data_IF_532219009004
#
_entry.id   IF_532219009004
#
_cell.length_a   1.000
_cell.length_b   1.000
_cell.length_c   1.000
_cell.angle_alpha   90.00
_cell.angle_beta   90.00
_cell.angle_gamma   90.00
#
_symmetry.space_group_name_H-M   'P 1'
#
loop_
_entity.id
_entity.type
_entity.pdbx_description
1 polymer ?
#
# COMPACT_ATOMS: atom_id res chain seq x y z
N UNK A 1 -16.77 -20.52 -17.31
CA UNK A 1 -16.14 -19.96 -16.03
C UNK A 1 -16.32 -18.19 -16.56
N UNK A 2 -16.52 -17.35 -15.12
CA UNK A 2 -16.67 -15.78 -15.35
C UNK A 2 -15.50 -15.14 -16.11
N UNK A 3 -15.72 -14.43 -16.68
CA UNK A 3 -14.77 -13.32 -17.23
C UNK A 3 -14.10 -12.75 -16.59
N UNK A 4 -13.59 -12.31 -16.11
CA UNK A 4 -12.95 -11.08 -15.02
C UNK A 4 -12.25 -10.46 -15.75
N UNK A 5 -12.31 -9.04 -15.72
CA UNK A 5 -10.85 -8.22 -16.09
C UNK A 5 -10.36 -8.02 -14.77
N UNK A 6 -8.81 -8.22 -15.50
CA UNK A 6 -7.35 -8.51 -14.43
C UNK A 6 -6.78 -7.44 -14.99
N UNK A 7 -6.33 -6.83 -14.39
CA UNK A 7 -4.81 -6.06 -15.18
C UNK A 7 -4.15 -4.75 -13.80
N UNK A 8 -2.93 -4.90 -14.41
CA UNK A 8 -1.84 -3.75 -13.48
C UNK A 8 -1.96 -2.48 -14.17
N UNK A 9 -1.93 -1.39 -13.32
CA UNK A 9 -2.10 -0.30 -13.75
C UNK A 9 -0.16 0.19 -13.39
N UNK A 10 0.76 0.62 -14.50
CA UNK A 10 1.98 0.70 -14.59
C UNK A 10 2.10 1.87 -15.20
N UNK A 11 3.31 2.61 -14.86
CA UNK A 11 4.07 3.72 -15.18
C UNK A 11 5.19 3.63 -15.80
N UNK A 12 6.11 4.80 -16.77
CA UNK A 12 7.53 5.03 -16.78
C UNK A 12 8.23 5.20 -15.59
N UNK A 13 7.34 6.25 -14.46
CA UNK A 13 8.48 6.23 -13.37
C UNK A 13 7.69 6.98 -12.15
N UNK A 14 7.99 7.42 -10.94
CA UNK A 14 7.39 7.63 -9.47
C UNK A 14 6.65 9.15 -10.43
N UNK A 15 5.23 9.50 -10.14
CA UNK A 15 4.48 10.97 -10.08
C UNK A 15 3.92 11.13 -11.82
N UNK A 16 4.41 9.28 -12.05
CA UNK A 16 3.45 9.67 -13.79
C UNK A 16 1.49 9.55 -13.68
N UNK A 17 1.13 9.53 -12.28
CA UNK A 17 -0.32 9.92 -12.19
C UNK A 17 -1.04 8.82 -12.46
N UNK A 18 -0.10 7.60 -11.95
CA UNK A 18 -0.68 6.00 -11.24
C UNK A 18 -2.14 6.27 -9.98
N UNK A 19 -1.36 6.66 -9.26
CA UNK A 19 -2.59 7.15 -8.06
C UNK A 19 -3.62 7.33 -8.50
N UNK A 20 -3.97 8.42 -8.94
CA UNK A 20 -4.92 9.56 -9.44
C UNK A 20 -5.55 8.82 -10.49
N UNK A 21 -4.94 8.05 -11.45
CA UNK A 21 -5.83 7.58 -12.46
C UNK A 21 -6.67 6.09 -11.86
N UNK A 22 -5.89 5.77 -11.29
CA UNK A 22 -6.62 4.46 -10.39
C UNK A 22 -7.26 4.72 -9.03
N UNK A 23 -7.51 5.47 -8.75
CA UNK A 23 -8.57 6.37 -7.69
C UNK A 23 -9.58 6.65 -8.95
N UNK A 24 -9.57 7.14 -9.71
CA UNK A 24 -10.44 7.42 -10.48
C UNK A 24 -11.44 6.93 -11.26
N UNK A 25 -10.49 5.35 -11.91
CA UNK A 25 -10.91 4.37 -12.14
C UNK A 25 -11.41 3.57 -10.90
N UNK A 26 -11.00 3.08 -10.31
CA UNK A 26 -11.96 2.62 -9.18
C UNK A 26 -13.28 3.06 -9.25
N UNK A 27 -13.26 4.23 -8.79
CA UNK A 27 -14.66 5.02 -8.56
C UNK A 27 -15.50 5.37 -9.38
N UNK A 28 -14.64 4.97 -10.88
CA UNK A 28 -16.00 4.72 -11.78
C UNK A 28 -16.54 3.49 -11.92
N UNK A 29 -15.70 2.38 -11.67
CA UNK A 29 -15.87 1.29 -11.64
C UNK A 29 -17.25 0.98 -10.65
N UNK A 30 -16.93 1.29 -9.47
CA UNK A 30 -17.71 1.14 -8.27
C UNK A 30 -19.53 2.29 -8.71
N UNK A 31 -18.95 3.34 -9.35
CA UNK A 31 -20.45 4.23 -9.70
C UNK A 31 -21.11 3.57 -10.51
N UNK A 32 -20.43 2.73 -11.85
CA UNK A 32 -21.03 1.63 -12.74
C UNK A 32 -21.25 0.31 -12.02
N UNK A 33 -21.43 0.48 -10.80
CA UNK A 33 -21.86 -1.08 -9.96
C UNK A 33 -21.55 -2.12 -10.22
N UNK A 34 -20.65 -2.52 -10.39
CA UNK A 34 -19.31 -2.85 -10.46
C UNK A 34 -18.47 -3.65 -9.02
N UNK A 35 -18.62 -4.60 -8.52
CA UNK A 35 -17.49 -5.40 -7.95
C UNK A 35 -16.06 -5.28 -8.10
N UNK A 36 -15.03 -4.61 -7.34
CA UNK A 36 -14.15 -4.09 -7.79
C UNK A 36 -13.07 -4.19 -6.76
N UNK A 37 -11.79 -5.40 -6.94
CA UNK A 37 -11.33 -5.52 -6.09
C UNK A 37 -9.87 -4.80 -6.55
N UNK A 38 -9.31 -4.03 -5.50
CA UNK A 38 -8.09 -3.05 -5.78
C UNK A 38 -7.00 -4.07 -4.76
N UNK A 39 -6.14 -4.03 -5.66
CA UNK A 39 -4.54 -4.05 -5.35
C UNK A 39 -3.20 -3.04 -5.59
N UNK A 40 -2.63 -3.44 -4.55
CA UNK A 40 -1.50 -2.70 -4.61
C UNK A 40 -0.13 -3.47 -4.78
N UNK A 41 1.30 -3.17 -5.56
CA UNK A 41 1.94 -3.27 -5.54
C UNK A 41 3.02 -2.89 -4.50
N UNK A 42 4.17 -3.55 -3.70
CA UNK A 42 5.11 -3.01 -2.34
C UNK A 42 4.32 -2.59 -1.35
N UNK A 43 4.90 -2.35 -0.23
CA UNK A 43 4.75 -2.06 1.47
C UNK A 43 4.02 -0.67 0.99
N UNK A 44 2.88 -0.45 0.23
CA UNK A 44 2.49 0.88 1.05
C UNK A 44 0.92 1.11 1.52
N UNK A 45 1.24 1.80 2.16
CA UNK A 45 -0.05 1.49 3.35
C UNK A 45 -0.89 3.02 2.86
N UNK A 46 -0.49 3.89 1.91
CA UNK A 46 -1.13 5.21 1.69
C UNK A 46 -2.62 5.13 0.58
N UNK A 47 -1.08 4.49 -0.65
CA UNK A 47 -2.55 4.48 -1.41
C UNK A 47 -3.82 3.62 -1.63
N UNK A 48 -3.46 2.67 -0.70
CA UNK A 48 -3.88 1.12 -0.49
C UNK A 48 -5.82 1.56 0.40
N UNK A 49 -5.65 3.37 0.99
CA UNK A 49 -6.20 3.69 1.75
C UNK A 49 -7.60 4.54 0.67
N UNK A 50 -7.09 5.12 -0.20
CA UNK A 50 -7.52 5.79 -1.32
C UNK A 50 -8.18 4.54 -2.06
N UNK A 51 -7.85 3.70 -2.22
CA UNK A 51 -8.16 2.57 -3.41
C UNK A 51 -9.56 2.25 -2.53
N UNK A 52 -9.41 2.03 -1.16
CA UNK A 52 -10.74 1.25 -0.52
C UNK A 52 -11.37 2.53 -0.44
N UNK A 53 -11.55 3.78 -0.26
CA UNK A 53 -12.23 4.70 -0.13
C UNK A 53 -12.93 5.21 -1.62
N UNK A 54 -12.38 4.26 -2.68
CA UNK A 54 -12.72 5.00 -3.67
C UNK A 54 -13.72 3.32 -4.66
N UNK A 55 -12.86 2.72 -4.08
CA UNK A 55 -13.85 1.07 -4.48
C UNK A 55 -14.53 0.96 -3.93
N UNK A 56 -14.83 1.27 -2.93
CA UNK A 56 -15.66 0.34 -1.31
C UNK A 56 -15.62 -0.65 -0.92
N UNK A 57 -13.83 -1.26 -1.40
CA UNK A 57 -13.78 -2.59 -0.79
C UNK A 57 -12.16 -2.74 -0.56
N UNK A 58 -11.29 -3.13 0.37
CA UNK A 58 -10.36 -3.32 1.36
C UNK A 58 -8.97 -3.37 0.27
N UNK A 59 -8.21 -2.84 0.01
CA UNK A 59 -6.98 -2.85 -1.27
C UNK A 59 -5.97 -3.49 -0.77
N UNK A 60 -5.60 -4.76 -0.82
CA UNK A 60 -4.51 -5.81 -1.13
C UNK A 60 -3.40 -5.45 -1.04
N UNK A 61 -1.60 -5.73 -0.61
CA UNK A 61 -0.92 -5.12 -1.28
C UNK A 61 -0.18 -7.21 -1.38
N UNK A 62 0.64 -6.59 -2.70
CA UNK A 62 1.05 -7.73 -3.29
C UNK A 62 2.54 -7.33 -3.43
N UNK A 63 3.46 -8.25 -2.40
CA UNK A 63 4.94 -7.65 -2.49
C UNK A 63 5.73 -9.11 -2.37
N UNK A 64 6.75 -9.45 -3.32
CA UNK A 64 7.71 -10.21 -3.41
C UNK A 64 9.22 -10.52 -2.78
N UNK A 65 9.10 -9.39 -1.31
CA UNK A 65 10.25 -9.34 -0.47
C UNK A 65 9.63 -9.79 0.67
N UNK A 66 8.63 -9.51 0.80
CA UNK A 66 7.76 -9.73 1.77
C UNK A 66 7.78 -11.19 2.28
N UNK A 67 7.23 -11.75 0.84
CA UNK A 67 6.17 -13.08 0.62
C UNK A 67 6.62 -13.22 -0.36
N UNK A 68 6.22 -14.75 -0.52
CA UNK A 68 6.76 -15.50 -1.50
C UNK A 68 5.68 -16.03 -2.45
N UNK A 69 6.55 -15.74 -3.78
CA UNK A 69 5.51 -16.27 -5.21
C UNK A 69 4.42 -16.82 -4.81
N UNK A 70 4.43 -17.69 -4.28
CA UNK A 70 2.83 -18.61 -4.33
C UNK A 70 1.97 -17.81 -2.94
N UNK A 71 2.72 -17.41 -2.24
CA UNK A 71 1.59 -16.30 -1.24
C UNK A 71 0.88 -15.58 -2.21
N UNK A 72 1.57 -14.43 -2.71
CA UNK A 72 1.10 -13.60 -3.74
C UNK A 72 0.02 -14.17 -4.28
N UNK A 73 0.34 -15.32 -5.13
CA UNK A 73 -0.79 -15.86 -6.27
C UNK A 73 -2.07 -16.06 -5.17
N UNK A 74 -1.91 -16.79 -4.25
CA UNK A 74 -2.65 -17.39 -3.41
C UNK A 74 -3.63 -15.69 -2.80
N UNK A 75 -2.85 -15.44 -2.42
CA UNK A 75 -3.69 -13.84 -2.03
C UNK A 75 -4.57 -13.41 -3.14
N UNK A 76 -4.05 -13.20 -4.31
CA UNK A 76 -4.73 -12.13 -5.59
C UNK A 76 -5.61 -13.36 -5.48
N UNK A 77 -5.62 -14.48 -5.87
CA UNK A 77 -6.88 -15.55 -6.26
C UNK A 77 -8.04 -15.87 -5.09
N UNK A 78 -7.46 -15.63 -3.82
CA UNK A 78 -8.38 -15.24 -2.51
C UNK A 78 -9.29 -13.77 -2.68
N UNK A 79 -9.19 -13.15 -3.05
CA UNK A 79 -9.79 -11.96 -3.15
C UNK A 79 -10.38 -11.67 -4.65
N UNK A 80 -9.85 -11.80 -5.85
CA UNK A 80 -10.49 -11.92 -6.93
C UNK A 80 -11.56 -12.91 -7.20
N UNK A 81 -11.65 -14.01 -6.73
CA UNK A 81 -12.84 -14.93 -6.70
C UNK A 81 -14.36 -14.59 -7.09
N UNK A 82 -14.95 -13.43 -6.60
CA UNK A 82 -16.03 -12.72 -6.60
C UNK A 82 -16.07 -12.14 -7.28
N UNK A 83 -14.99 -11.09 -7.91
CA UNK A 83 -15.25 -9.90 -8.04
C UNK A 83 -15.21 -9.31 -9.92
N UNK A 84 -15.77 -8.87 -10.26
CA UNK A 84 -15.60 -8.05 -11.80
C UNK A 84 -14.83 -7.87 -12.58
N UNK A 85 -13.90 -7.18 -11.63
CA UNK A 85 -12.65 -6.45 -11.96
C UNK A 85 -12.06 -6.26 -11.05
N UNK A 86 -10.69 -6.74 -11.08
CA UNK A 86 -9.35 -6.60 -10.48
C UNK A 86 -8.45 -5.46 -10.79
N UNK A 87 -7.77 -4.48 -10.32
CA UNK A 87 -7.03 -3.63 -10.66
C UNK A 87 -5.69 -3.24 -9.53
N UNK A 88 -4.97 -3.78 -9.82
CA UNK A 88 -3.56 -3.78 -9.46
C UNK A 88 -2.70 -2.37 -9.88
N UNK A 89 -2.62 -1.87 -8.33
CA UNK A 89 -1.47 -0.37 -9.07
C UNK A 89 0.04 -0.99 -8.71
N UNK A 90 0.37 -0.22 -9.76
CA UNK A 90 2.07 -0.74 -9.84
C UNK A 90 2.80 0.23 -8.35
N UNK A 91 3.73 0.26 -8.04
CA UNK A 91 4.47 0.78 -7.55
C UNK A 91 6.07 1.47 -8.26
N UNK A 92 6.39 2.84 -7.74
CA UNK A 92 7.38 3.12 -8.79
C UNK A 92 7.22 2.96 -9.98
N UNK A 93 8.19 3.30 -10.79
CA UNK A 93 8.43 2.72 -12.45
C UNK A 93 8.03 1.14 -12.98
N UNK A 94 7.25 0.83 -13.66
CA UNK A 94 6.97 -0.60 -13.99
C UNK A 94 7.86 -1.44 -13.77
N UNK A 95 9.57 -1.26 -14.16
CA UNK A 95 10.22 -2.27 -14.23
C UNK A 95 11.61 -2.12 -13.06
N UNK A 96 10.72 -1.06 -12.07
CA UNK A 96 11.66 -0.59 -10.71
C UNK A 96 11.47 -1.67 -9.72
N UNK A 97 12.77 -2.70 -9.19
CA UNK A 97 12.40 -3.67 -8.32
C UNK A 97 13.25 -3.32 -7.11
N UNK A 98 13.37 -4.00 -6.54
CA UNK A 98 14.56 -4.02 -5.10
C UNK A 98 15.65 -4.73 -5.66
N UNK A 99 15.85 -5.24 -6.52
CA UNK A 99 17.31 -5.61 -7.46
C UNK A 99 16.88 -5.70 -8.53
N UNK A 100 17.18 -4.63 -9.63
CA UNK A 100 17.18 -4.55 -11.14
C UNK A 100 15.19 -4.59 -10.68
N UNK A 101 15.03 -5.43 -11.89
CA UNK A 101 13.63 -5.82 -12.14
C UNK A 101 12.68 -6.56 -11.02
N UNK A 102 13.80 -7.67 -9.87
CA UNK A 102 12.79 -8.13 -8.83
C UNK A 102 11.80 -7.75 -8.07
N UNK A 103 11.36 -8.64 -7.65
CA UNK A 103 9.73 -7.62 -6.95
C UNK A 103 9.21 -6.18 -7.48
N UNK A 104 9.70 -5.81 -9.22
CA UNK A 104 9.23 -4.61 -9.71
C UNK A 104 7.07 -4.92 -9.63
N UNK A 105 6.57 -3.88 -10.07
CA UNK A 105 5.07 -4.16 -10.91
C UNK A 105 5.08 -4.71 -11.69
N UNK A 106 6.30 -4.83 -13.00
CA UNK A 106 6.32 -5.82 -13.97
C UNK A 106 6.59 -7.53 -13.50
N UNK A 107 7.26 -7.56 -12.45
CA UNK A 107 7.70 -8.95 -12.34
C UNK A 107 5.83 -9.72 -11.74
N UNK A 108 5.55 -8.61 -10.83
CA UNK A 108 4.11 -9.24 -10.18
C UNK A 108 3.56 -9.45 -11.14
N UNK A 109 2.84 -8.66 -12.56
CA UNK A 109 2.36 -8.40 -13.67
C UNK A 109 2.64 -9.49 -14.58
N UNK A 110 3.89 -10.19 -14.43
CA UNK A 110 4.27 -11.61 -15.11
C UNK A 110 4.16 -12.73 -14.34
N UNK A 111 4.31 -12.54 -13.34
CA UNK A 111 3.85 -13.87 -12.14
C UNK A 111 2.28 -13.97 -12.16
N UNK A 112 1.33 -13.14 -12.30
CA UNK A 112 0.29 -13.35 -12.19
C UNK A 112 -0.23 -13.41 -13.73
N UNK A 113 0.27 -13.58 -14.63
CA UNK A 113 -0.23 -13.39 -15.80
C UNK A 113 -1.08 -12.27 -16.36
N UNK A 114 -1.28 -11.15 -15.64
CA UNK A 114 -2.13 -10.23 -15.86
C UNK A 114 -1.75 -9.07 -16.90
N UNK A 115 -2.68 -8.65 -17.92
CA UNK A 115 -1.62 -7.44 -18.78
C UNK A 115 -1.78 -6.19 -17.94
N UNK A 116 -0.57 -5.21 -18.58
CA UNK A 116 -0.70 -3.97 -18.29
C UNK A 116 -0.99 -2.46 -18.59
N UNK A 117 -1.58 -2.09 -18.24
CA UNK A 117 -2.34 -0.14 -18.49
C UNK A 117 -1.06 0.57 -18.22
N UNK A 118 -0.20 1.10 -19.36
CA UNK A 118 0.94 2.07 -18.23
C UNK A 118 0.18 3.35 -19.00
N UNK A 119 0.63 4.17 -17.85
CA UNK A 119 0.07 5.42 -17.29
C UNK A 119 1.25 6.27 -17.34
N UNK A 120 1.47 7.43 -19.19
CA UNK A 120 2.58 8.04 -19.15
C UNK A 120 2.41 9.72 -19.02
N UNK A 121 3.00 10.02 -18.29
CA UNK A 121 2.81 11.69 -17.91
C UNK A 121 3.40 12.16 -19.26
N UNK A 122 2.21 12.97 -19.99
CA UNK A 122 2.25 13.69 -21.43
C UNK A 122 2.60 15.18 -21.29
N UNK A 123 3.35 15.58 -19.81
CA UNK A 123 3.02 17.00 -19.67
C UNK A 123 4.69 17.33 -20.65
N UNK A 124 5.07 18.15 -21.36
CA UNK A 124 5.92 18.68 -21.98
C UNK A 124 6.60 17.61 -22.94
N UNK A 125 5.94 16.31 -23.25
CA UNK A 125 6.31 15.49 -24.63
C UNK A 125 5.53 15.11 -25.39
N UNK A 126 5.41 15.03 -26.97
CA UNK A 126 4.72 14.79 -27.80
C UNK A 126 4.76 13.19 -28.60
N UNK A 127 5.28 13.90 -29.73
CA UNK A 127 5.81 12.18 -30.77
C UNK A 127 6.88 11.33 -29.87
N UNK A 128 7.97 12.03 -29.41
CA UNK A 128 9.02 11.53 -28.62
C UNK A 128 8.75 10.16 -27.43
N UNK A 129 7.43 10.24 -27.19
CA UNK A 129 6.76 9.00 -26.68
C UNK A 129 7.25 7.91 -27.11
N UNK A 130 6.91 7.45 -28.07
CA UNK A 130 6.98 6.96 -30.02
C UNK A 130 8.33 5.55 -28.91
N UNK A 131 9.88 6.37 -28.88
CA UNK A 131 10.77 5.10 -28.17
C UNK A 131 10.35 4.71 -27.03
N UNK A 132 9.71 5.67 -26.17
CA UNK A 132 9.06 5.15 -24.88
C UNK A 132 8.08 3.53 -25.02
N UNK A 133 7.29 4.20 -25.87
CA UNK A 133 6.52 3.21 -25.79
C UNK A 133 7.10 1.78 -26.79
N UNK A 134 7.87 2.10 -27.41
CA UNK A 134 8.49 1.11 -28.47
C UNK A 134 9.61 0.35 -26.99
N UNK A 135 10.29 0.91 -26.17
CA UNK A 135 11.02 0.65 -25.15
C UNK A 135 10.11 -0.75 -24.04
N UNK A 136 8.96 0.40 -23.53
CA UNK A 136 7.89 -0.97 -22.55
C UNK A 136 7.51 -2.20 -23.51
N UNK A 137 7.12 -1.91 -24.72
CA UNK A 137 6.56 -2.97 -25.70
C UNK A 137 7.32 -4.12 -25.42
N UNK A 138 8.85 -3.78 -25.98
CA UNK A 138 9.68 -4.99 -26.28
C UNK A 138 10.98 -5.20 -25.14
N UNK A 139 11.25 -4.05 -24.17
CA UNK A 139 12.02 -4.60 -23.38
C UNK A 139 11.58 -6.22 -22.47
N UNK A 140 10.43 -6.39 -22.10
CA UNK A 140 10.57 -7.88 -21.93
C UNK A 140 8.99 -8.76 -22.07
N UNK A 141 9.38 -9.41 -22.89
CA UNK A 141 8.15 -10.05 -23.50
C UNK A 141 7.75 -10.75 -22.75
N UNK A 142 7.60 -11.21 -21.39
CA UNK A 142 6.87 -11.91 -20.27
C UNK A 142 6.20 -10.84 -20.05
N UNK A 143 5.73 -9.35 -20.06
CA UNK A 143 4.80 -8.33 -19.67
C UNK A 143 4.26 -8.39 -20.78
N UNK A 144 2.97 -8.46 -20.58
CA UNK A 144 1.98 -7.86 -21.89
C UNK A 144 1.57 -6.28 -21.90
N UNK A 145 1.76 -5.31 -22.54
CA UNK A 145 1.33 -4.16 -22.56
C UNK A 145 0.20 -4.54 -23.28
N UNK A 146 -1.27 -3.89 -22.65
CA UNK A 146 -2.44 -3.85 -22.97
C UNK A 146 -2.87 -2.66 -23.85
N UNK A 147 -2.17 -1.92 -23.54
CA UNK A 147 -2.27 -0.09 -24.40
C UNK A 147 -1.40 0.71 -23.09
N UNK A 148 -2.12 1.91 -23.31
CA UNK A 148 -1.23 3.34 -22.88
C UNK A 148 -2.56 4.18 -22.54
N UNK A 149 -2.48 4.20 -21.18
CA UNK A 149 -3.36 6.22 -21.55
C UNK A 149 -2.58 7.40 -20.91
N UNK A 150 -2.27 8.31 -21.35
CA UNK A 150 -1.85 9.76 -21.51
C UNK A 150 -2.34 10.68 -20.35
N UNK A 151 -1.59 11.24 -19.23
CA UNK A 151 -1.99 12.02 -18.15
C UNK A 151 -1.35 13.38 -18.58
N UNK A 152 -1.91 14.23 -17.89
CA UNK A 152 -1.20 15.81 -18.25
C UNK A 152 -1.50 16.47 -19.66
N UNK A 153 -2.37 15.79 -20.39
CA UNK A 153 -2.60 15.85 -22.19
C UNK A 153 -3.05 17.82 -22.22
N UNK A 154 -2.56 18.18 -22.64
CA UNK A 154 -2.85 19.91 -22.65
C UNK A 154 -3.77 20.28 -23.75
N UNK A 155 -4.33 19.63 -24.91
CA UNK A 155 -5.23 19.69 -25.58
C UNK A 155 -5.80 18.23 -26.69
N UNK A 156 -6.29 18.49 -27.49
CA UNK A 156 -6.73 17.60 -28.60
C UNK A 156 -5.66 17.62 -29.56
N UNK A 157 -5.23 18.20 -29.70
CA UNK A 157 -3.73 18.43 -30.85
C UNK A 157 -2.74 18.16 -30.19
N UNK A 158 -2.39 18.20 -29.00
CA UNK A 158 -1.41 17.44 -28.35
C UNK A 158 -1.93 15.86 -28.48
N UNK A 159 -2.86 15.66 -28.15
CA UNK A 159 -3.40 13.90 -28.20
C UNK A 159 -3.32 13.91 -29.39
N UNK A 160 -3.36 13.92 -30.36
CA UNK A 160 -3.00 13.37 -31.43
C UNK A 160 -1.71 13.20 -32.19
N UNK A 161 -0.86 14.16 -31.72
CA UNK A 161 0.52 13.51 -31.83
C UNK A 161 0.96 12.33 -31.18
N UNK A 162 0.24 12.12 -29.59
CA UNK A 162 0.61 10.82 -28.70
C UNK A 162 0.11 9.66 -29.31
N UNK A 163 -1.65 9.95 -30.27
CA UNK A 163 -2.20 8.72 -30.76
C UNK A 163 -1.34 8.39 -32.05
N UNK A 164 -1.02 9.39 -32.94
CA UNK A 164 0.11 9.09 -34.00
C UNK A 164 1.44 8.23 -33.25
N UNK A 165 2.20 8.85 -32.08
CA UNK A 165 3.01 7.52 -31.85
C UNK A 165 2.52 6.11 -31.45
N UNK A 166 1.77 6.22 -30.66
CA UNK A 166 1.01 4.95 -30.73
C UNK A 166 0.73 3.98 -32.07
N UNK A 167 -0.09 4.47 -32.99
CA UNK A 167 -0.11 3.84 -34.15
C UNK A 167 0.98 3.32 -34.75
N UNK A 168 2.26 3.91 -34.88
CA UNK A 168 3.63 3.69 -35.55
C UNK A 168 4.58 2.59 -34.36
N UNK A 169 4.19 2.88 -33.52
CA UNK A 169 4.86 1.78 -32.82
C UNK A 169 3.84 0.11 -32.48
N UNK A 170 1.86 0.33 -33.09
CA UNK A 170 1.58 -0.85 -33.07
C UNK A 170 1.13 -0.67 -31.12
N UNK A 171 1.05 0.10 -30.31
CA UNK A 171 0.56 0.05 -28.95
C UNK A 171 -1.14 0.73 -29.00
N UNK A 172 -1.73 0.35 -28.73
CA UNK A 172 -3.15 0.46 -28.50
C UNK A 172 -2.98 1.36 -27.40
N UNK A 173 -4.28 2.80 -27.68
CA UNK A 173 -4.06 4.18 -27.26
C UNK A 173 -5.46 3.71 -26.32
N UNK A 174 -5.50 3.96 -24.91
CA UNK A 174 -6.77 4.09 -24.35
C UNK A 174 -7.60 5.42 -24.54
N UNK A 175 -6.78 6.27 -24.68
CA UNK A 175 -7.01 7.67 -24.56
C UNK A 175 -6.40 9.08 -23.35
N UNK A 176 -6.92 9.73 -22.56
CA UNK A 176 -5.75 10.58 -21.85
C UNK A 176 -6.54 11.14 -20.98
N UNK A 177 -6.04 12.06 -20.02
CA UNK A 177 -6.27 12.76 -18.59
C UNK A 177 -6.20 14.03 -19.07
N UNK A 178 -6.94 15.20 -19.00
CA UNK A 178 -6.42 16.63 -19.41
C UNK A 178 -5.79 17.17 -18.30
N UNK A 179 -5.08 17.63 -18.19
CA UNK A 179 -4.69 19.03 -17.39
C UNK A 179 -5.45 19.44 -15.97
N UNK A 180 -5.72 18.87 -14.81
CA UNK A 180 -6.95 18.62 -14.23
C UNK A 180 -6.61 19.71 -13.14
N UNK A 181 -6.34 21.29 -13.81
CA UNK A 181 -5.56 22.59 -12.89
C UNK A 181 -6.34 22.22 -11.35
N UNK A 182 -7.16 22.10 -10.66
CA UNK A 182 -7.69 22.12 -9.61
C UNK A 182 -7.49 20.64 -8.61
N UNK A 183 -7.09 19.95 -8.68
CA UNK A 183 -6.97 18.83 -8.43
C UNK A 183 -5.39 17.88 -8.26
N UNK A 184 -4.43 18.86 -7.83
CA UNK A 184 -3.07 17.90 -7.21
C UNK A 184 -3.32 17.53 -6.12
N UNK A 185 -3.31 16.37 -6.19
CA UNK A 185 -2.79 15.34 -5.20
C UNK A 185 -2.21 15.75 -3.92
N UNK A 186 -2.29 16.16 -3.18
CA UNK A 186 -1.82 16.91 -2.16
C UNK A 186 -0.05 16.32 -2.11
N UNK A 187 1.08 17.10 -2.20
CA UNK A 187 2.34 16.14 -2.02
C UNK A 187 2.51 15.32 -0.96
N UNK A 188 3.37 14.01 -1.57
CA UNK A 188 3.40 13.39 -0.86
C UNK A 188 4.74 13.26 0.72
N UNK A 189 4.62 14.80 0.81
CA UNK A 189 5.88 14.93 1.85
C UNK A 189 5.32 14.71 3.19
N UNK A 190 4.34 14.00 3.79
CA UNK A 190 3.96 13.47 4.94
C UNK A 190 2.65 12.74 4.57
N UNK A 191 2.83 11.70 3.32
CA UNK A 191 1.55 11.29 3.50
C UNK A 191 0.45 11.69 2.65
N UNK A 192 -0.72 10.65 2.20
CA UNK A 192 -1.71 11.77 2.22
C UNK A 192 -2.84 11.92 3.35
N UNK A 193 -2.54 12.69 4.20
CA UNK A 193 -3.39 13.16 5.01
C UNK A 193 -4.94 12.89 4.68
N UNK A 194 -5.13 11.73 5.73
CA UNK A 194 -6.66 11.65 5.64
C UNK A 194 -7.74 12.89 6.25
N UNK A 195 -7.32 13.68 6.15
CA UNK A 195 -7.40 15.05 6.52
C UNK A 195 -9.10 15.17 6.26
N UNK A 196 -10.19 15.56 7.26
CA UNK A 196 -11.49 15.47 6.76
C UNK A 196 -11.48 17.03 6.31
N UNK A 197 -10.83 17.76 6.17
CA UNK A 197 -11.05 18.84 5.09
C UNK A 197 -10.87 18.39 3.68
N UNK A 198 -10.18 17.40 3.75
CA UNK A 198 -9.65 17.25 1.71
C UNK A 198 -11.12 15.77 1.48
N UNK A 199 -11.65 16.88 0.44
CA UNK A 199 -12.99 16.11 -0.02
C UNK A 199 -12.59 15.02 -1.39
N UNK A 200 -12.08 14.20 -0.74
CA UNK A 200 -11.32 13.04 -1.53
C UNK A 200 -12.56 12.28 -2.45
N UNK A 201 -13.69 12.51 -2.01
CA UNK A 201 -15.16 12.07 -2.86
C UNK A 201 -15.22 12.81 -3.88
N UNK A 202 -15.14 14.59 -4.05
CA UNK A 202 -15.32 15.53 -5.04
C UNK A 202 -13.68 14.71 -6.06
N UNK A 203 -12.76 14.80 -5.20
CA UNK A 203 -11.52 14.38 -6.10
C UNK A 203 -11.66 13.03 -7.13
N UNK A 204 -12.18 12.35 -6.40
CA UNK A 204 -12.30 10.78 -7.10
C UNK A 204 -13.55 11.21 -7.78
N UNK A 205 -14.44 11.43 -7.72
CA UNK A 205 -15.61 11.73 -8.32
C UNK A 205 -14.89 12.50 -9.96
N UNK A 206 -14.47 13.72 -9.72
CA UNK A 206 -13.88 15.05 -10.63
C UNK A 206 -12.52 13.49 -11.67
N UNK A 207 -11.89 12.93 -10.72
CA UNK A 207 -11.21 12.09 -11.99
C UNK A 207 -11.94 10.92 -12.56
N UNK A 208 -13.24 10.54 -12.18
CA UNK A 208 -13.94 9.36 -12.58
C UNK A 208 -15.09 9.72 -13.88
N UNK A 209 -15.01 11.45 -13.96
CA UNK A 209 -15.59 11.71 -14.89
C UNK A 209 -14.66 12.03 -16.15
N UNK A 210 -13.55 12.45 -16.05
CA UNK A 210 -12.69 12.89 -17.12
C UNK A 210 -12.07 11.40 -17.37
N UNK A 211 -12.49 10.60 -16.50
CA UNK A 211 -11.94 9.06 -17.21
C UNK A 211 -13.01 8.73 -18.21
N UNK A 212 -14.42 9.10 -17.59
CA UNK A 212 -15.43 8.15 -18.55
C UNK A 212 -15.34 9.16 -19.74
N UNK A 213 -14.56 10.39 -20.10
CA UNK A 213 -15.09 11.29 -21.03
C UNK A 213 -13.97 10.78 -22.06
N UNK A 214 -13.07 10.80 -21.19
CA UNK A 214 -11.77 10.84 -22.27
C UNK A 214 -10.78 9.41 -22.38
N UNK A 215 -11.22 8.29 -22.08
CA UNK A 215 -10.72 6.93 -22.44
C UNK A 215 -11.79 5.98 -22.45
N UNK A 216 -11.13 5.03 -23.08
CA UNK A 216 -12.11 3.63 -23.38
C UNK A 216 -11.75 2.64 -22.58
N UNK A 217 -12.79 2.86 -21.63
CA UNK A 217 -12.89 2.34 -20.50
C UNK A 217 -13.22 1.00 -20.47
N UNK A 218 -14.43 0.32 -21.73
CA UNK A 218 -14.83 -0.34 -21.91
C UNK A 218 -13.91 -1.16 -22.80
N UNK A 219 -13.02 -0.93 -23.75
CA UNK A 219 -11.76 -1.70 -24.31
C UNK A 219 -10.54 -2.01 -23.57
N UNK A 220 -10.47 -1.06 -22.24
CA UNK A 220 -9.88 -1.80 -21.24
C UNK A 220 -9.94 -2.65 -20.75
N UNK A 221 -11.14 -3.07 -20.18
CA UNK A 221 -12.24 -4.12 -20.21
C UNK A 221 -11.87 -5.34 -20.76
N UNK A 222 -12.57 -5.03 -21.81
CA UNK A 222 -12.28 -6.50 -23.05
C UNK A 222 -11.30 -6.52 -23.27
N UNK A 223 -10.16 -5.75 -23.51
CA UNK A 223 -8.48 -6.36 -24.09
C UNK A 223 -8.02 -7.22 -22.54
N UNK A 224 -8.33 -6.55 -21.35
CA UNK A 224 -8.12 -6.55 -19.76
C UNK A 224 -8.63 -8.29 -19.67
N UNK A 225 -9.89 -8.87 -20.39
CA UNK A 225 -10.39 -9.40 -20.12
C UNK A 225 -9.63 -11.24 -20.01
N UNK A 226 -9.37 -11.61 -18.96
CA UNK A 226 -8.72 -13.00 -19.09
C UNK A 226 -9.48 -14.10 -17.78
N UNK A 227 -9.33 -15.05 -18.37
CA UNK A 227 -9.74 -16.29 -17.38
C UNK A 227 -9.01 -15.77 -15.82
N UNK A 228 -9.65 -16.24 -14.57
CA UNK A 228 -8.67 -16.17 -13.86
C UNK A 228 -8.19 -17.63 -13.53
N UNK A 229 -6.81 -17.80 -13.19
CA UNK A 229 -5.84 -18.67 -13.54
C UNK A 229 -6.39 -18.89 -11.99
N UNK A 230 -6.75 -20.45 -11.66
CA UNK A 230 -6.96 -21.16 -10.81
C UNK A 230 -5.54 -22.02 -10.14
N UNK A 231 -4.85 -20.85 -9.15
CA UNK A 231 -3.57 -21.20 -8.38
C UNK A 231 -3.50 -22.19 -7.53
N UNK A 232 -4.84 -22.58 -6.75
CA UNK A 232 -4.95 -23.83 -5.99
C UNK A 232 -4.94 -24.82 -6.64
N UNK A 233 -5.05 -24.92 -7.77
CA UNK A 233 -5.46 -26.41 -8.74
C UNK A 233 -4.40 -27.40 -8.38
N UNK A 234 -2.85 -27.21 -8.45
CA UNK A 234 -1.73 -27.75 -8.28
C UNK A 234 -0.92 -27.49 -7.29
N UNK A 235 -1.18 -27.17 -6.32
CA UNK A 235 -0.21 -27.27 -5.18
C UNK A 235 -0.31 -27.88 -3.84
N UNK A 236 -0.41 -28.87 -3.37
CA UNK A 236 -0.26 -29.24 -1.88
C UNK A 236 1.52 -29.26 -2.09
N UNK A 237 1.83 -28.38 -1.60
CA UNK A 237 2.98 -27.99 -0.96
C UNK A 237 2.82 -27.53 0.45
N UNK A 238 3.42 -28.04 1.43
CA UNK A 238 3.28 -27.92 2.86
C UNK A 238 3.60 -26.37 3.34
N UNK A 239 2.47 -25.39 3.31
CA UNK A 239 2.96 -24.32 4.39
C UNK A 239 3.85 -24.50 5.36
N UNK A 240 4.60 -24.03 5.42
CA UNK A 240 6.14 -23.66 6.28
C UNK A 240 5.19 -24.59 7.31
N UNK A 241 5.09 -25.02 8.44
CA UNK A 241 4.55 -26.07 9.28
C UNK A 241 5.09 -24.67 10.44
N UNK A 242 4.56 -23.70 11.03
CA UNK A 242 4.60 -23.19 12.38
C UNK A 242 3.60 -24.23 12.91
N UNK A 243 4.34 -25.05 13.63
CA UNK A 243 3.55 -26.80 13.96
C UNK A 243 1.80 -26.45 14.41
N UNK A 244 1.52 -27.13 13.55
CA UNK A 244 -0.14 -26.92 13.54
C UNK A 244 -0.42 -27.38 15.32
N UNK A 245 0.28 -27.97 15.83
CA UNK A 245 -0.33 -28.42 17.70
C UNK A 245 0.28 -26.98 18.31
N UNK A 246 1.04 -25.71 18.22
CA UNK A 246 0.90 -24.69 19.08
C UNK A 246 -0.65 -24.01 18.50
N UNK A 247 -1.02 -23.88 17.21
CA UNK A 247 -2.18 -23.12 16.79
C UNK A 247 -3.82 -24.07 17.41
N UNK A 248 -3.59 -24.57 17.31
CA UNK A 248 -4.93 -25.59 18.10
C UNK A 248 -5.76 -25.22 18.97
N UNK A 249 -4.73 -25.37 20.30
CA UNK A 249 -5.51 -25.26 21.77
C UNK A 249 -5.82 -24.30 22.05
N UNK A 250 -5.29 -23.10 21.60
CA UNK A 250 -5.86 -22.19 22.39
C UNK A 250 -6.11 -20.75 21.83
N UNK A 251 -7.41 -20.05 21.52
CA UNK A 251 -7.83 -18.83 21.21
C UNK A 251 -7.05 -18.37 21.56
N UNK A 252 -6.33 -17.21 20.97
CA UNK A 252 -5.81 -15.64 21.46
C UNK A 252 -6.69 -14.67 21.62
N UNK A 253 -6.98 -13.67 22.35
CA UNK A 253 -7.69 -12.54 22.55
C UNK A 253 -6.36 -11.44 22.52
N UNK A 254 -6.52 -10.69 21.48
CA UNK A 254 -5.35 -9.83 20.69
C UNK A 254 -6.13 -8.63 20.58
N UNK A 255 -5.56 -7.48 21.19
CA UNK A 255 -5.70 -6.32 21.21
C UNK A 255 -4.93 -5.40 20.46
N UNK A 256 -5.48 -4.47 18.84
CA UNK A 256 -5.10 -4.04 18.06
C UNK A 256 -5.49 -2.82 18.22
N UNK A 257 -4.31 -1.68 18.27
CA UNK A 257 -4.61 -0.35 18.00
C UNK A 257 -4.73 0.19 16.24
N UNK A 258 -6.01 0.64 17.01
CA UNK A 258 -6.42 1.34 15.79
C UNK A 258 -7.17 2.32 15.51
N UNK A 259 -6.66 3.49 15.08
CA UNK A 259 -7.46 5.37 14.79
C UNK A 259 -6.47 5.84 13.68
N UNK A 260 -6.99 7.43 14.26
CA UNK A 260 -5.99 7.65 13.14
C UNK A 260 -4.78 8.21 13.02
N UNK A 261 -4.11 7.89 14.44
CA UNK A 261 -2.31 7.96 14.72
C UNK A 261 -1.88 6.01 14.34
N UNK A 262 -2.78 5.14 14.51
CA UNK A 262 -2.29 4.01 14.33
C UNK A 262 -3.40 3.13 12.78
N UNK A 263 -2.95 3.53 12.03
CA UNK A 263 -3.66 2.56 10.90
C UNK A 263 -2.77 2.15 9.73
N UNK A 264 -1.50 1.79 9.55
CA UNK A 264 -1.02 1.19 8.62
C UNK A 264 -0.70 -0.51 8.93
N UNK A 265 -1.49 -1.52 8.54
CA UNK A 265 -1.76 -2.81 8.70
C UNK A 265 -2.06 -3.35 7.56
N UNK A 266 -1.23 -4.25 7.20
CA UNK A 266 -1.89 -4.99 5.68
C UNK A 266 -2.78 -5.93 6.18
N UNK A 267 -3.75 -5.74 5.33
CA UNK A 267 -4.88 -6.98 4.90
C UNK A 267 -5.17 -8.48 5.45
N UNK A 268 -3.41 -8.90 4.88
CA UNK A 268 -3.64 -9.85 5.05
C UNK A 268 -3.04 -10.44 6.62
N UNK A 269 -1.84 -9.42 6.92
CA UNK A 269 -1.68 -9.36 8.82
C UNK A 269 -2.51 -9.63 9.41
N UNK A 270 -3.90 -8.89 9.52
CA UNK A 270 -4.96 -8.66 10.27
C UNK A 270 -6.06 -9.69 9.79
N UNK A 271 -6.15 -10.75 9.05
CA UNK A 271 -6.41 -11.89 8.16
C UNK A 271 -6.11 -13.21 9.16
N UNK A 272 -4.47 -12.83 9.33
CA UNK A 272 -3.71 -13.67 10.14
C UNK A 272 -3.81 -13.49 11.50
N UNK A 273 -4.45 -12.74 12.11
CA UNK A 273 -4.24 -12.37 13.39
C UNK A 273 -5.67 -12.96 13.84
N UNK A 274 -6.85 -12.83 13.29
CA UNK A 274 -8.05 -13.23 13.34
C UNK A 274 -8.25 -14.79 13.18
N UNK A 275 -7.18 -15.49 12.27
CA UNK A 275 -7.10 -16.85 12.36
C UNK A 275 -6.18 -17.35 13.47
N UNK A 276 -5.45 -16.66 14.52
CA UNK A 276 -4.99 -16.85 15.61
C UNK A 276 -6.03 -16.93 16.82
N UNK A 277 -6.81 -16.08 16.70
CA UNK A 277 -7.66 -15.54 17.81
C UNK A 277 -8.68 -14.51 17.75
N UNK A 278 -9.10 -14.20 18.61
CA UNK A 278 -9.98 -12.96 18.49
C UNK A 278 -9.94 -11.47 18.66
N UNK A 279 -9.93 -10.99 17.64
CA UNK A 279 -9.34 -9.23 17.36
C UNK A 279 -10.35 -8.39 17.95
N UNK A 280 -9.70 -7.88 18.76
CA UNK A 280 -10.59 -6.13 19.35
C UNK A 280 -9.71 -5.73 19.15
N UNK A 281 -10.19 -4.23 18.31
CA UNK A 281 -9.72 -3.23 18.04
C UNK A 281 -9.50 -2.28 19.32
N UNK A 282 -9.11 -1.02 19.79
CA UNK A 282 -8.95 0.02 20.51
C UNK A 282 -8.52 0.96 20.32
N UNK A 283 -8.62 2.18 20.66
CA UNK A 283 -7.85 3.55 20.45
C UNK A 283 -6.79 4.03 21.05
N UNK A 284 -5.77 4.26 21.24
CA UNK A 284 -4.85 4.62 21.64
C UNK A 284 -5.05 6.37 21.71
N UNK A 285 -5.88 6.73 21.21
CA UNK A 285 -6.13 8.30 21.65
C UNK A 285 -7.24 8.57 22.27
N UNK A 286 -8.11 7.83 22.32
CA UNK A 286 -9.55 8.08 22.63
C UNK A 286 -10.57 7.24 23.71
N UNK A 287 -10.03 6.09 23.68
CA UNK A 287 -10.47 5.20 24.73
C UNK A 287 -9.77 5.29 26.24
N UNK A 288 -10.63 4.59 27.12
CA UNK A 288 -10.47 4.66 28.47
C UNK A 288 -9.74 3.53 28.90
N UNK A 289 -9.91 2.39 27.90
CA UNK A 289 -9.63 1.00 28.81
C UNK A 289 -8.73 0.35 27.64
N UNK A 290 -7.69 -0.33 28.10
CA UNK A 290 -7.30 -1.58 27.36
C UNK A 290 -8.00 -2.72 27.13
N UNK A 291 -8.47 -3.14 26.24
CA UNK A 291 -8.97 -4.53 26.11
C UNK A 291 -8.12 -5.95 27.00
N UNK A 292 -9.24 -6.60 27.73
CA UNK A 292 -8.50 -7.90 28.28
C UNK A 292 -8.20 -8.46 26.65
N UNK A 293 -6.60 -9.01 27.30
CA UNK A 293 -5.63 -9.45 25.88
C UNK A 293 -4.82 -10.35 26.42
N UNK A 294 -4.07 -11.03 25.47
CA UNK A 294 -2.89 -12.32 25.61
C UNK A 294 -1.80 -11.28 24.73
N UNK A 295 -1.97 -10.33 23.88
CA UNK A 295 -1.44 -9.88 23.18
C UNK A 295 -1.61 -8.55 22.69
N UNK A 296 -1.31 -7.48 22.44
CA UNK A 296 -1.43 -5.93 22.18
C UNK A 296 -0.67 -6.32 21.14
N UNK A 297 -1.17 -5.13 19.44
CA UNK A 297 -0.61 -5.26 18.63
C UNK A 297 -0.54 -3.80 18.44
N UNK A 298 0.81 -2.82 17.94
CA UNK A 298 0.33 -1.39 18.18
C UNK A 298 1.19 -1.47 16.67
N UNK A 299 0.11 -1.38 15.58
CA UNK A 299 0.95 -0.94 14.18
C UNK A 299 1.35 0.45 14.18
N UNK A 300 2.25 0.58 13.03
CA UNK A 300 2.34 1.40 12.20
C UNK A 300 1.44 2.98 12.28
N UNK A 301 1.86 4.28 11.77
CA UNK A 301 0.75 5.34 11.15
C UNK A 301 1.81 6.40 11.58
N UNK A 302 0.80 7.61 11.44
CA UNK A 302 1.42 8.98 11.71
C UNK A 302 1.14 9.59 13.43
N UNK A 303 1.35 9.04 14.15
CA UNK A 303 1.34 9.36 15.90
C UNK A 303 2.04 11.01 15.69
N UNK A 304 2.99 11.38 15.06
CA UNK A 304 3.37 12.58 15.18
C UNK A 304 2.64 13.46 14.34
N UNK A 305 1.33 13.49 13.89
CA UNK A 305 0.04 14.41 13.91
C UNK A 305 -0.61 14.36 15.39
N UNK A 306 -1.02 13.41 16.03
CA UNK A 306 -1.74 13.55 16.85
C UNK A 306 -1.11 13.24 18.29
N UNK A 307 0.42 14.48 18.87
CA UNK A 307 0.74 14.02 20.10
C UNK A 307 0.01 14.72 21.25
N UNK A 308 -0.57 15.03 21.18
CA UNK A 308 -1.56 15.52 22.44
C UNK A 308 -2.49 15.17 22.58
N UNK A 309 -3.20 14.46 21.59
CA UNK A 309 -4.40 13.29 22.10
C UNK A 309 -3.87 12.34 22.90
N UNK A 310 -2.41 11.95 22.02
CA UNK A 310 -1.98 10.53 22.97
C UNK A 310 -1.22 10.81 23.77
N UNK A 311 -0.59 12.42 24.61
CA UNK A 311 0.01 12.74 25.70
C UNK A 311 -1.43 12.43 26.66
N UNK A 312 -2.53 13.38 25.88
CA UNK A 312 -3.83 13.43 26.86
C UNK A 312 -4.03 11.70 27.70
N UNK A 313 -4.54 11.26 26.48
CA UNK A 313 -4.68 9.72 27.07
C UNK A 313 -3.77 8.69 27.99
N UNK A 314 -3.64 9.46 29.60
CA UNK A 314 -2.74 8.87 30.44
C UNK A 314 -3.26 7.44 30.87
N UNK A 315 -4.81 7.17 30.92
CA UNK A 315 -5.61 6.21 31.40
C UNK A 315 -4.60 4.74 29.99
N UNK A 316 -5.03 4.27 28.59
CA UNK A 316 -4.36 3.62 28.11
C UNK A 316 -2.79 3.50 28.33
N UNK A 317 -2.01 4.58 28.28
CA UNK A 317 -0.09 4.38 28.47
C UNK A 317 -0.54 3.91 29.53
N UNK A 318 -0.99 3.80 31.18
CA UNK A 318 -0.85 3.21 31.75
C UNK A 318 -1.23 1.68 32.02
N UNK A 319 -2.52 1.55 31.72
CA UNK A 319 -2.62 0.21 31.22
C UNK A 319 -1.75 -0.26 30.50
N UNK A 320 -1.21 -0.14 29.47
CA UNK A 320 -0.25 -0.40 28.52
C UNK A 320 1.01 -0.91 29.21
N UNK A 321 1.99 -0.17 30.33
CA UNK A 321 3.03 0.05 30.88
C UNK A 321 2.51 -1.26 31.80
N UNK A 322 1.81 -1.01 32.43
CA UNK A 322 1.01 -2.13 33.54
C UNK A 322 0.83 -3.33 32.94
N UNK A 323 0.39 -3.24 31.40
CA UNK A 323 -0.24 -4.97 31.10
C UNK A 323 1.27 -5.63 31.25
N UNK A 324 2.30 -4.56 29.97
CA UNK A 324 4.06 -5.22 29.54
C UNK A 324 4.63 -5.45 31.28
N UNK A 325 4.57 -4.87 31.80
CA UNK A 325 5.60 -5.31 32.75
C UNK A 325 4.70 -6.12 33.81
N UNK A 326 3.88 -6.11 33.99
CA UNK A 326 3.30 -8.11 34.46
C UNK A 326 3.49 -8.83 33.48
N UNK A 327 4.10 -9.05 32.14
CA UNK A 327 4.55 -9.68 31.87
C UNK A 327 3.80 -9.92 29.96
N UNK A 328 2.65 -9.39 29.89
CA UNK A 328 2.19 -8.96 29.05
C UNK A 328 2.99 -9.08 27.50
N UNK A 329 2.26 -9.48 26.17
CA UNK A 329 3.00 -9.81 25.37
C UNK A 329 2.76 -8.43 24.32
N UNK A 330 3.56 -7.94 23.59
CA UNK A 330 3.41 -6.74 22.96
C UNK A 330 4.07 -6.63 21.49
N UNK A 331 3.75 -5.97 20.58
CA UNK A 331 4.16 -6.47 19.09
C UNK A 331 3.64 -4.66 18.95
N UNK A 332 4.99 -3.99 18.44
CA UNK A 332 5.07 -2.37 18.19
C UNK A 332 5.54 -2.54 16.61
N UNK A 333 5.56 -1.57 15.82
CA UNK A 333 6.04 -1.39 14.98
C UNK A 333 6.17 0.54 14.41
N UNK A 334 7.30 0.50 13.80
CA UNK A 334 7.70 1.76 13.37
C UNK A 334 6.42 3.13 14.27
N UNK A 335 5.40 3.73 14.34
CA UNK A 335 4.70 4.38 14.98
C UNK A 335 4.48 3.87 16.04
N UNK A 336 3.77 2.81 16.07
CA UNK A 336 3.76 2.14 17.41
C UNK A 336 4.71 1.94 18.22
N UNK A 337 5.94 2.12 18.09
CA UNK A 337 7.43 2.06 18.52
C UNK A 337 7.67 3.07 19.09
N UNK A 338 7.21 4.05 18.29
CA UNK A 338 7.40 5.54 18.97
C UNK A 338 6.64 5.78 20.35
N UNK A 339 5.51 5.43 19.94
CA UNK A 339 3.83 5.45 21.09
C UNK A 339 5.06 4.91 22.74
N UNK A 340 5.61 3.81 22.51
CA UNK A 340 6.43 3.30 23.48
C UNK A 340 7.62 3.70 24.12
N UNK A 341 8.12 4.94 23.40
CA UNK A 341 9.01 5.48 23.75
C UNK A 341 8.24 6.90 25.15
N UNK A 342 9.61 7.16 26.09
CA UNK A 342 9.75 8.13 26.95
C UNK A 342 8.68 9.39 26.13
N UNK A 343 9.29 9.78 24.80
CA UNK A 343 8.78 11.06 24.76
C UNK A 343 8.63 10.96 23.25
N UNK A 344 7.77 11.59 22.50
CA UNK A 344 7.87 12.15 20.72
C UNK A 344 8.15 13.86 20.44
N UNK A 345 9.41 14.35 20.03
CA UNK A 345 9.61 15.73 19.89
C UNK A 345 8.96 15.61 18.59
N UNK A 346 7.81 16.45 18.66
CA UNK A 346 7.19 17.23 17.27
C UNK A 346 7.86 18.07 16.68
N UNK A 347 7.37 18.37 15.47
CA UNK A 347 7.51 19.36 14.04
C UNK A 347 7.44 20.71 14.99
N UNK A 348 6.86 21.08 16.07
CA UNK A 348 7.00 22.40 16.91
C UNK A 348 7.78 22.60 17.93
N UNK A 349 9.05 21.54 17.64
CA UNK A 349 10.31 21.40 18.89
C UNK A 349 9.97 21.05 20.50
N UNK A 350 8.02 20.94 21.00
CA UNK A 350 8.33 20.44 22.15
C UNK A 350 8.19 19.07 22.22
N UNK A 351 8.22 18.63 23.20
CA UNK A 351 8.50 16.96 23.88
C UNK A 351 7.17 16.76 24.10
N UNK A 352 6.94 15.67 24.12
CA UNK A 352 4.90 15.02 24.32
C UNK A 352 5.18 13.64 24.85
N UNK A 353 4.55 13.15 26.06
CA UNK A 353 5.33 12.46 26.79
C UNK A 353 4.54 11.03 26.81
N UNK A 354 5.01 10.10 26.03
CA UNK A 354 4.78 8.45 25.61
C UNK A 354 4.16 7.55 26.87
N UNK A 355 4.18 6.21 26.03
CA UNK A 355 3.79 5.20 27.06
C UNK A 355 5.55 5.20 28.15
N UNK A 356 6.17 5.53 28.06
CA UNK A 356 7.80 5.40 28.51
C UNK A 356 7.86 3.78 29.27
N UNK A 357 8.07 2.79 27.88
CA UNK A 357 8.10 1.83 27.99
C UNK A 357 9.59 1.94 27.51
N UNK A 358 10.23 2.42 26.32
CA UNK A 358 11.23 2.46 25.60
C UNK A 358 11.69 3.31 26.23
N UNK A 359 12.82 3.31 27.23
CA UNK A 359 13.77 4.56 27.54
C UNK A 359 14.33 5.40 26.47
N UNK A 360 13.38 5.24 25.41
CA UNK A 360 14.25 6.02 24.19
C UNK A 360 13.35 7.19 23.75
N UNK A 361 13.96 8.44 23.13
CA UNK A 361 13.48 9.89 22.23
C UNK A 361 12.88 9.33 21.29
N UNK A 362 11.90 9.47 20.82
CA UNK A 362 11.78 9.77 19.30
C UNK A 362 11.36 11.30 18.79
N UNK A 363 12.58 11.70 17.53
CA UNK A 363 11.79 12.93 17.39
C UNK A 363 11.86 12.81 15.56
N UNK A 364 10.83 14.28 15.13
CA UNK A 364 10.44 14.45 14.08
C UNK A 364 11.62 15.85 13.82
N UNK A 365 12.68 15.92 14.06
CA UNK A 365 13.72 17.05 13.98
C UNK A 365 14.75 16.24 13.11
N UNK A 366 14.68 17.05 11.90
CA UNK A 366 15.64 17.00 11.15
C UNK A 366 15.16 16.12 10.13
N UNK A 367 14.11 15.61 9.77
CA UNK A 367 13.58 14.84 9.03
C UNK A 367 14.39 14.21 7.83
N UNK A 368 14.52 13.13 7.75
CA UNK A 368 15.00 12.56 6.64
C UNK A 368 14.12 11.33 6.16
N UNK A 369 13.81 11.04 4.52
CA UNK A 369 13.28 9.88 4.64
C UNK A 369 14.31 9.12 4.67
N UNK A 370 13.83 8.20 5.59
CA UNK A 370 14.20 6.49 5.19
C UNK A 370 13.21 5.70 4.76
N UNK A 371 13.86 5.03 3.06
CA UNK A 371 12.82 4.27 2.65
C UNK A 371 13.55 2.43 2.07
N UNK A 372 13.05 1.78 2.32
CA UNK A 372 13.91 0.51 1.93
C UNK A 372 13.58 -0.98 2.18
N UNK A 373 14.09 -2.00 1.82
CA UNK A 373 13.34 -2.91 2.32
C UNK A 373 14.87 -3.39 3.44
N UNK A 374 14.39 -4.39 4.49
CA UNK A 374 15.50 -4.80 5.57
C UNK A 374 15.27 -6.28 5.91
N UNK A 375 16.27 -6.89 5.99
CA UNK A 375 16.78 -8.22 6.39
C UNK A 375 16.92 -7.72 7.87
N UNK A 376 15.81 -8.48 8.73
CA UNK A 376 16.38 -8.63 10.53
C UNK A 376 16.70 -9.83 10.80
N UNK A 377 18.20 -10.35 11.44
CA UNK A 377 18.61 -11.89 11.78
C UNK A 377 18.61 -11.42 13.04
N UNK A 378 17.13 -12.55 13.84
CA UNK A 378 17.43 -12.68 15.42
C UNK A 378 17.17 -14.38 15.32
N UNK A 379 18.91 -14.25 16.07
CA UNK A 379 19.87 -15.96 16.70
C UNK A 379 19.64 -16.70 14.65
N UNK A 380 19.70 -16.85 14.45
CA UNK A 380 19.29 -18.02 13.09
C UNK A 380 18.02 -17.60 12.49
N UNK A 381 17.04 -16.83 12.70
CA UNK A 381 15.86 -16.74 11.97
C UNK A 381 15.81 -15.53 11.15
N UNK A 382 15.31 -15.21 9.94
CA UNK A 382 15.83 -14.48 9.00
C UNK A 382 14.43 -13.81 9.07
N UNK A 383 14.14 -12.39 9.35
CA UNK A 383 12.87 -12.04 9.19
C UNK A 383 13.28 -10.67 7.91
N UNK A 384 11.79 -10.63 7.22
CA UNK A 384 12.09 -9.62 6.17
C UNK A 384 10.86 -8.00 6.50
N UNK A 385 11.41 -7.07 6.44
CA UNK A 385 10.41 -6.33 6.35
C UNK A 385 10.88 -4.94 5.57
N UNK A 386 10.08 -3.63 5.87
CA UNK A 386 10.55 -2.21 5.22
C UNK A 386 10.35 -1.07 5.94
N UNK A 387 11.40 -0.18 5.78
CA UNK A 387 10.98 0.91 6.48
C UNK A 387 10.49 2.06 5.69
N UNK A 388 9.59 2.99 5.81
CA UNK A 388 9.23 4.24 5.24
C UNK A 388 8.81 5.13 6.82
N UNK A 389 9.64 6.09 7.17
CA UNK A 389 9.95 6.86 8.24
C UNK A 389 10.39 8.10 7.82
N UNK A 390 10.11 9.31 8.64
CA UNK A 390 11.28 10.54 8.40
C UNK A 390 11.40 10.80 9.94
N UNK A 391 10.89 9.80 10.93
CA UNK A 391 11.24 9.93 11.96
C UNK A 391 12.97 9.52 12.48
N UNK A 392 13.35 10.17 13.78
CA UNK A 392 14.91 9.23 14.30
C UNK A 392 14.47 8.96 15.76
N UNK A 393 15.55 8.65 16.44
CA UNK A 393 15.82 7.83 17.56
C UNK A 393 16.71 9.15 18.00
N UNK A 394 16.67 9.48 18.96
CA UNK A 394 17.68 10.79 20.02
C UNK A 394 19.25 9.84 20.63
N UNK A 395 18.22 8.86 21.05
CA UNK A 395 19.49 7.94 21.96
C UNK A 395 18.91 6.40 21.84
N UNK A 396 20.16 5.73 20.87
CA UNK A 396 19.72 4.31 20.69
C UNK A 396 20.21 3.74 22.35
N UNK A 397 19.80 2.55 22.98
CA UNK A 397 19.94 1.84 23.97
C UNK A 397 20.09 0.81 23.21
N UNK A 398 21.90 0.47 23.11
CA UNK A 398 22.31 -1.10 22.60
C UNK A 398 21.29 -2.81 22.93
N UNK A 399 20.61 -2.29 24.21
CA UNK A 399 20.24 -4.03 24.29
C UNK A 399 18.77 -4.33 24.37
N UNK A 400 17.75 -3.73 24.17
CA UNK A 400 16.34 -3.68 23.98
C UNK A 400 15.61 -3.32 22.49
N UNK A 401 15.90 -3.22 21.68
CA UNK A 401 15.34 -3.04 20.38
C UNK A 401 15.20 -4.72 19.88
N UNK A 402 14.98 -5.06 20.31
CA UNK A 402 14.69 -6.20 19.65
C UNK A 402 14.58 -6.48 17.92
N UNK A 403 13.96 -5.25 17.97
CA UNK A 403 13.31 -4.63 15.86
C UNK A 403 14.02 -3.69 15.88
N UNK A 404 15.12 -3.01 16.62
CA UNK A 404 15.63 -2.17 16.00
C UNK A 404 16.50 -2.33 14.61
N UNK A 405 16.56 -2.13 13.24
CA UNK A 405 17.56 -2.15 12.52
C UNK A 405 18.07 -1.17 12.28
N UNK A 406 19.05 -1.38 12.73
CA UNK A 406 21.05 -1.11 12.89
C UNK A 406 21.02 -1.18 11.76
N UNK A 407 21.28 -0.21 11.20
CA UNK A 407 21.79 -0.31 9.35
C UNK A 407 23.36 -0.83 9.55
N UNK A 408 23.84 -1.89 8.49
CA UNK A 408 25.39 -2.13 8.19
C UNK A 408 26.38 -1.41 8.25
#
# INVERSE_FOLDING_TARGET
>A
MKQTSHFLIGAASSGGGKTTFTTGLLRLFRDRGLNVQPYKCGPDYIDTKYHEMAAGNASVNLDLWLSSQKHVKETYAKYAAAMDVCVTEGVMGLFDGFEGMEGSSAAIAALLNIPVVLVINAKSTSYTVAPILYGFKYFNPSVRLAGVVFNQVASERHYSFLQKACEDVGVECFGFLPRLKELEVPSRHLGLTLDASYQFDKFASVVAQAIEEHVAVDRILEVCSVPLVDYNAHTSIPSTEISKDILLERKWKIAVAQDAAFNFMYRENLARLKELGTVTFFSPMSDEHLPDCDLVYLPGGYPEFFLKELESNIAVKQQLKMYVESGGRLLAECGGMMYLCDSIRGMDGKQYAMVGLLHQRATMENMKLRLGYRTLRIGEQVWKGHEFHYSSIEKELPSLSLIHISEP
#
